data_IF_621194030295
#
_entry.id   IF_621194030295
#
_cell.length_a   1.000
_cell.length_b   1.000
_cell.length_c   1.000
_cell.angle_alpha   90.00
_cell.angle_beta   90.00
_cell.angle_gamma   90.00
#
_symmetry.space_group_name_H-M   'P 1'
#
loop_
_entity.id
_entity.type
_entity.pdbx_description
1 polymer ?
#
# COMPACT_ATOMS: atom_id res chain seq x y z
N UNK A 1 22.96 36.93 8.38
CA UNK A 1 22.07 37.50 7.43
C UNK A 1 22.19 36.35 6.72
N UNK A 2 23.01 35.52 6.36
CA UNK A 2 23.30 34.22 5.51
C UNK A 2 22.65 32.73 6.21
N UNK A 3 22.57 32.88 7.41
CA UNK A 3 22.32 31.42 7.90
C UNK A 3 20.64 31.15 8.03
N UNK A 4 19.70 32.40 7.95
CA UNK A 4 18.00 32.53 7.85
C UNK A 4 17.78 31.83 6.39
N UNK A 5 18.82 32.42 4.99
CA UNK A 5 18.51 31.91 3.71
C UNK A 5 18.90 30.21 3.74
N UNK A 6 20.04 29.75 4.63
CA UNK A 6 20.09 28.46 4.59
C UNK A 6 19.50 27.53 5.67
N UNK A 7 18.48 28.01 6.43
CA UNK A 7 17.44 27.96 7.17
C UNK A 7 16.04 27.87 6.54
N UNK A 8 15.75 28.69 5.56
CA UNK A 8 14.68 28.72 4.38
C UNK A 8 14.51 27.67 3.30
N UNK A 9 15.91 27.67 2.73
CA UNK A 9 16.50 26.80 1.50
C UNK A 9 16.38 24.97 2.04
N UNK A 10 16.63 24.96 3.67
CA UNK A 10 16.49 23.38 4.26
C UNK A 10 15.15 23.26 3.95
N UNK A 11 14.38 24.33 4.72
CA UNK A 11 12.96 24.11 5.17
C UNK A 11 12.16 23.62 4.00
N UNK A 12 12.36 24.46 2.82
CA UNK A 12 11.50 24.77 1.33
C UNK A 12 12.19 22.98 0.85
N UNK A 13 13.10 22.47 0.88
CA UNK A 13 13.72 21.40 0.19
C UNK A 13 12.90 19.85 1.24
N UNK A 14 12.98 20.16 2.53
CA UNK A 14 12.48 19.19 3.31
C UNK A 14 10.86 19.30 3.22
N UNK A 15 10.55 20.33 3.16
CA UNK A 15 9.02 20.42 2.91
C UNK A 15 8.51 19.73 1.18
N UNK A 16 9.42 20.10 0.27
CA UNK A 16 9.26 19.08 -1.15
C UNK A 16 9.64 17.65 -1.48
N UNK A 17 9.72 17.17 0.42
CA UNK A 17 9.98 15.49 0.18
C UNK A 17 8.89 14.75 0.29
N UNK A 18 8.57 15.34 1.35
CA UNK A 18 7.22 14.88 2.26
C UNK A 18 5.67 15.28 1.17
N UNK A 19 6.04 15.91 0.00
CA UNK A 19 4.53 15.75 -0.87
C UNK A 19 4.82 14.78 -1.56
N UNK A 20 5.73 14.06 -1.92
CA UNK A 20 5.96 12.75 -2.69
C UNK A 20 5.53 11.57 -2.36
N UNK A 21 5.38 11.39 -0.83
CA UNK A 21 4.75 9.77 -0.14
C UNK A 21 4.56 9.42 0.06
N UNK A 22 3.31 9.16 -0.94
CA UNK A 22 1.97 8.33 -0.23
C UNK A 22 2.57 7.16 -1.42
N UNK A 23 2.61 6.46 -0.73
CA UNK A 23 3.20 5.12 -1.18
C UNK A 23 2.17 4.00 -1.32
N UNK A 24 1.50 4.37 -1.82
CA UNK A 24 0.17 3.28 -2.10
C UNK A 24 0.99 2.22 -2.39
N UNK A 25 0.72 1.06 -1.34
CA UNK A 25 0.61 -0.35 -1.74
C UNK A 25 -0.21 -0.91 -1.52
N UNK A 26 -0.75 -1.69 -3.03
CA UNK A 26 -2.15 -2.68 -3.01
C UNK A 26 -1.61 -4.04 -2.42
N UNK A 27 -0.60 -4.24 -2.04
CA UNK A 27 0.20 -5.39 -1.01
C UNK A 27 -0.88 -5.61 -0.50
N UNK A 28 -1.52 -4.39 0.89
CA UNK A 28 -1.87 -4.41 1.94
C UNK A 28 -3.67 -5.03 1.74
N UNK A 29 -4.07 -5.63 0.15
CA UNK A 29 -4.84 -6.78 -0.36
C UNK A 29 -4.76 -7.23 0.48
N UNK A 30 -3.77 -8.26 0.85
CA UNK A 30 -3.36 -9.75 1.17
C UNK A 30 -3.60 -9.85 2.58
N UNK A 31 -3.46 -8.63 3.78
CA UNK A 31 -3.77 -8.60 4.81
C UNK A 31 -5.72 -8.10 4.97
N UNK A 32 -6.30 -7.84 4.47
CA UNK A 32 -7.43 -7.16 4.12
C UNK A 32 -8.36 -7.96 3.36
N UNK A 33 -8.99 -9.67 4.03
CA UNK A 33 -9.57 -10.23 3.31
C UNK A 33 -11.02 -9.66 2.81
N UNK A 34 -11.34 -9.30 1.41
CA UNK A 34 -12.60 -8.52 0.74
C UNK A 34 -13.52 -9.97 0.89
N UNK A 35 -14.25 -10.27 2.38
CA UNK A 35 -14.80 -11.42 2.53
C UNK A 35 -16.39 -11.38 1.58
N UNK A 36 -16.58 -12.04 0.81
CA UNK A 36 -17.84 -12.53 -0.52
C UNK A 36 -18.67 -11.10 -0.33
N UNK A 37 -19.09 -10.91 -1.59
CA UNK A 37 -19.97 -9.99 -1.95
C UNK A 37 -21.60 -10.07 -1.95
N UNK A 38 -21.74 -11.49 -1.77
CA UNK A 38 -23.07 -12.15 -1.73
C UNK A 38 -24.39 -11.04 -1.33
N UNK A 39 -24.06 -10.32 -0.50
CA UNK A 39 -24.96 -9.40 -0.14
C UNK A 39 -25.00 -7.74 -0.51
N UNK A 40 -24.64 -7.42 -1.49
CA UNK A 40 -24.93 -6.07 -1.91
C UNK A 40 -26.27 -5.40 -2.59
N UNK A 41 -27.05 -4.88 -2.13
CA UNK A 41 -28.60 -3.95 -2.74
C UNK A 41 -27.95 -2.50 -2.83
N UNK A 42 -28.17 -2.36 -4.12
CA UNK A 42 -28.16 -0.92 -4.73
C UNK A 42 -27.76 -0.10 -3.42
N UNK A 43 -26.82 0.67 -3.98
CA UNK A 43 -26.36 1.71 -2.92
C UNK A 43 -24.68 1.59 -2.33
N UNK A 44 -23.81 0.69 -3.07
CA UNK A 44 -22.66 -0.14 -2.90
C UNK A 44 -21.49 0.95 -2.32
N UNK A 45 -21.24 1.32 -1.45
CA UNK A 45 -20.38 1.96 -0.49
C UNK A 45 -19.68 1.39 1.03
N UNK A 46 -18.65 0.64 1.74
CA UNK A 46 -17.37 1.55 1.58
C UNK A 46 -16.09 0.53 1.37
N UNK A 47 -16.43 -0.86 1.09
CA UNK A 47 -15.38 -1.80 1.08
C UNK A 47 -14.36 -0.58 -0.12
N UNK A 48 -14.20 -0.08 -1.44
CA UNK A 48 -13.15 0.13 -1.80
C UNK A 48 -12.05 1.64 -1.06
N UNK A 49 -13.13 2.11 -0.78
CA UNK A 49 -13.19 3.39 0.10
C UNK A 49 -12.31 2.98 1.98
N UNK A 50 -12.84 1.88 2.09
CA UNK A 50 -12.37 1.15 4.04
C UNK A 50 -10.99 0.21 2.86
N UNK A 51 -10.66 0.06 2.14
CA UNK A 51 -9.09 -0.68 1.49
C UNK A 51 -8.22 0.46 1.59
N UNK A 52 -7.06 -0.15 2.56
CA UNK A 52 -5.80 0.60 2.22
C UNK A 52 -4.63 0.49 1.72
N UNK A 53 -4.14 1.75 1.22
CA UNK A 53 -2.70 1.40 0.03
C UNK A 53 -3.19 1.58 -1.58
N UNK A 54 -4.60 1.56 -1.34
CA UNK A 54 -4.84 2.05 -3.05
C UNK A 54 -5.24 3.66 -3.31
N UNK A 55 -4.09 3.78 -4.53
CA UNK A 55 -4.27 5.26 -5.03
C UNK A 55 -5.72 5.39 -5.65
N UNK A 56 -5.67 6.68 -5.59
CA UNK A 56 -7.15 7.30 -6.07
C UNK A 56 -7.30 6.55 -7.30
N UNK A 57 -6.76 6.41 -8.69
CA UNK A 57 -7.33 5.67 -9.52
C UNK A 57 -7.63 4.03 -9.37
N UNK A 58 -6.96 3.43 -8.35
CA UNK A 58 -7.02 1.91 -8.56
C UNK A 58 -8.57 1.75 -7.50
N UNK A 59 -9.04 3.01 -6.86
CA UNK A 59 -9.92 2.87 -5.83
C UNK A 59 -10.99 3.16 -6.83
N UNK A 60 -10.92 3.76 -8.12
CA UNK A 60 -11.81 3.69 -9.04
C UNK A 60 -12.45 3.18 -9.50
N UNK A 61 -11.36 2.28 -10.09
CA UNK A 61 -10.75 0.35 -10.36
C UNK A 61 -11.84 -0.50 -9.55
N UNK A 62 -11.49 -0.35 -8.20
CA UNK A 62 -11.84 -1.31 -7.26
C UNK A 62 -13.71 -1.18 -7.58
N UNK A 63 -13.97 0.20 -7.18
CA UNK A 63 -15.59 0.36 -7.50
C UNK A 63 -16.02 -0.18 -8.43
N UNK A 64 -15.74 -0.13 -9.69
CA UNK A 64 -16.01 -0.68 -11.21
C UNK A 64 -16.12 -2.22 -11.02
N UNK A 65 -15.38 -2.86 -10.77
CA UNK A 65 -15.20 -4.22 -11.06
C UNK A 65 -14.72 -4.84 -9.19
N UNK A 66 -15.60 -4.70 -8.35
CA UNK A 66 -15.72 -4.87 -7.05
C UNK A 66 -15.30 -6.38 -6.87
N UNK A 67 -16.26 -7.40 -7.87
CA UNK A 67 -16.23 -8.95 -8.05
C UNK A 67 -14.57 -9.47 -7.87
N UNK A 68 -13.97 -8.44 -8.91
CA UNK A 68 -12.47 -9.42 -8.75
C UNK A 68 -11.63 -8.80 -7.68
N UNK A 69 -11.91 -8.01 -6.59
CA UNK A 69 -11.31 -7.61 -5.37
C UNK A 69 -10.96 -8.68 -4.44
N UNK A 70 -11.67 -9.63 -4.59
CA UNK A 70 -11.45 -11.49 -3.83
C UNK A 70 -10.38 -11.98 -4.21
N UNK A 71 -10.10 -11.69 -5.59
CA UNK A 71 -9.06 -13.03 -6.50
C UNK A 71 -7.78 -11.80 -6.55
N UNK A 72 -7.80 -10.67 -6.34
CA UNK A 72 -6.96 -9.65 -6.70
C UNK A 72 -6.08 -9.48 -4.55
N UNK A 73 -6.89 -10.20 -3.77
CA UNK A 73 -6.41 -10.04 -2.60
C UNK A 73 -5.74 -11.27 -2.18
N UNK A 74 -5.96 -12.55 -2.97
CA UNK A 74 -5.67 -13.69 -3.05
C UNK A 74 -4.52 -13.52 -3.44
N UNK A 75 -4.49 -13.30 -4.45
CA UNK A 75 -3.21 -12.88 -5.72
C UNK A 75 -2.01 -12.30 -4.62
N UNK A 76 -2.53 -11.55 -4.02
CA UNK A 76 -1.50 -10.41 -3.17
C UNK A 76 -1.11 -11.46 -2.06
N UNK A 77 -1.67 -12.07 -1.87
CA UNK A 77 -1.67 -13.10 -0.23
C UNK A 77 -0.57 -14.52 -0.99
N UNK A 78 -1.03 -14.82 -2.21
CA UNK A 78 -0.07 -16.27 -2.74
C UNK A 78 1.53 -15.56 -3.22
N UNK A 79 1.38 -13.92 -3.94
CA UNK A 79 2.79 -13.43 -3.51
C UNK A 79 3.67 -13.57 -2.72
N UNK A 80 3.17 -12.91 -1.60
CA UNK A 80 3.70 -12.90 -0.42
C UNK A 80 3.92 -14.21 0.22
N UNK A 81 3.31 -15.20 -0.28
CA UNK A 81 3.95 -17.01 0.13
C UNK A 81 5.23 -16.87 -0.21
N UNK A 82 5.32 -16.99 -1.70
CA UNK A 82 6.20 -17.09 -2.64
C UNK A 82 7.28 -16.11 -2.17
N UNK A 83 7.26 -15.29 -1.74
CA UNK A 83 8.46 -14.20 -1.79
C UNK A 83 8.95 -14.82 -0.25
N UNK A 84 8.18 -15.16 0.62
CA UNK A 84 8.82 -16.22 2.45
C UNK A 84 9.38 -17.45 1.80
N UNK A 85 8.61 -17.93 0.45
CA UNK A 85 9.51 -19.61 0.33
C UNK A 85 10.70 -18.68 -0.75
N UNK A 86 10.69 -18.45 -1.26
CA UNK A 86 12.19 -18.26 -2.23
C UNK A 86 13.33 -17.38 -1.00
N UNK A 87 13.02 -16.59 -0.25
CA UNK A 87 13.41 -15.49 0.34
C UNK A 87 13.82 -16.20 2.01
N UNK A 88 13.28 -17.41 2.12
CA UNK A 88 13.61 -18.05 3.51
C UNK A 88 14.92 -18.13 4.27
N UNK A 89 15.82 -18.30 3.17
CA UNK A 89 17.50 -18.02 3.89
C UNK A 89 18.37 -16.91 3.20
N UNK A 90 17.94 -15.57 3.34
CA UNK A 90 18.07 -14.45 3.28
C UNK A 90 17.99 -13.64 3.98
N UNK A 91 19.01 -12.40 4.21
CA UNK A 91 18.73 -11.18 5.58
C UNK A 91 17.43 -10.76 5.90
N UNK A 92 17.17 -10.80 4.40
CA UNK A 92 15.50 -10.02 4.31
C UNK A 92 14.62 -11.52 4.02
N UNK A 93 13.76 -12.16 4.07
CA UNK A 93 12.79 -13.03 4.13
C UNK A 93 11.70 -12.97 4.13
N UNK A 94 11.22 -11.27 3.88
CA UNK A 94 9.70 -11.23 2.99
C UNK A 94 8.91 -11.47 4.68
N UNK A 95 9.12 -11.61 5.79
CA UNK A 95 8.28 -11.33 7.01
C UNK A 95 7.43 -10.37 6.80
N UNK A 96 6.30 -10.51 7.32
CA UNK A 96 4.91 -9.33 7.59
C UNK A 96 4.53 -8.91 8.56
N UNK A 97 4.35 -7.27 8.98
CA UNK A 97 4.50 -6.80 9.90
C UNK A 97 3.21 -6.21 10.19
N UNK A 98 2.28 -6.68 10.87
CA UNK A 98 1.05 -6.24 11.20
C UNK A 98 -0.27 -6.38 10.21
N UNK A 99 -1.42 -5.86 10.40
CA UNK A 99 -2.36 -5.81 9.17
C UNK A 99 -2.57 -5.11 8.58
N UNK A 100 -1.57 -3.60 8.88
CA UNK A 100 -2.07 -2.45 7.85
C UNK A 100 -0.92 -2.73 6.87
N UNK A 101 0.16 -2.99 7.06
CA UNK A 101 1.09 -2.88 6.05
C UNK A 101 1.83 -4.11 5.74
N UNK A 102 1.70 -5.16 4.37
CA UNK A 102 2.43 -6.17 4.52
C UNK A 102 4.16 -5.82 4.65
N UNK A 103 5.00 -5.24 4.20
CA UNK A 103 6.45 -5.07 4.53
C UNK A 103 6.71 -4.08 4.89
N UNK A 104 5.90 -2.99 5.82
CA UNK A 104 5.96 -1.87 6.67
C UNK A 104 7.42 -0.91 6.29
N UNK A 105 8.19 -0.39 6.74
CA UNK A 105 9.16 0.15 6.73
C UNK A 105 10.24 -0.01 5.18
N UNK A 106 9.94 -1.25 4.72
CA UNK A 106 11.10 -2.15 3.94
C UNK A 106 10.66 -1.50 2.32
N UNK A 107 8.83 -1.32 2.41
CA UNK A 107 8.56 -0.79 1.21
C UNK A 107 9.07 0.91 0.84
N UNK A 108 9.43 1.53 2.41
CA UNK A 108 10.03 2.81 1.69
C UNK A 108 11.80 2.82 1.89
N UNK A 109 12.18 1.79 1.56
CA UNK A 109 13.88 2.16 1.55
C UNK A 109 13.98 1.71 -0.03
N UNK A 110 13.47 0.84 -0.55
CA UNK A 110 13.00 0.46 -2.22
C UNK A 110 12.70 1.75 -3.29
N UNK A 111 12.02 2.41 -2.65
CA UNK A 111 11.63 2.88 -4.12
C UNK A 111 13.09 3.77 -3.81
N UNK A 112 14.47 4.42 -5.08
CA UNK A 112 14.52 5.13 -5.37
C UNK A 112 14.65 6.22 -4.83
N UNK A 113 15.07 6.86 -4.07
CA UNK A 113 15.00 8.12 -3.24
C UNK A 113 16.13 9.18 -4.02
#
# INVERSE_FOLDING_TARGET
>A
MTGTRLLLTVALLCSCTQLLADANSWWSLAMNPVQRPEMYIIGAQPVCSQLPGLSPGQRKLCQLYQEHMVYIGEGAKNAIKECQYQFRQRRWNCSTVDNTSVFGRVMKIGCIQ
#
